data_IF_168134140451
#
_entry.id   IF_168134140451
#
_cell.length_a   1.000
_cell.length_b   1.000
_cell.length_c   1.000
_cell.angle_alpha   90.00
_cell.angle_beta   90.00
_cell.angle_gamma   90.00
#
_symmetry.space_group_name_H-M   'P 1'
#
loop_
_entity.id
_entity.type
_entity.pdbx_description
1 polymer ?
#
# COMPACT_ATOMS: atom_id res chain seq x y z
N UNK A 1 12.92 -7.61 30.30
CA UNK A 1 12.18 -6.31 30.48
C UNK A 1 10.81 -6.49 29.57
N UNK A 2 9.44 -7.47 29.56
CA UNK A 2 9.05 -7.63 28.67
C UNK A 2 8.17 -6.26 28.48
N UNK A 3 7.79 -5.44 26.68
CA UNK A 3 7.48 -4.29 26.86
C UNK A 3 5.56 -4.56 27.57
N UNK A 4 5.02 -3.84 27.89
CA UNK A 4 3.04 -4.27 28.23
C UNK A 4 2.84 -4.08 26.68
N UNK A 5 2.62 -4.03 25.47
CA UNK A 5 2.56 -3.87 24.07
C UNK A 5 2.33 -5.12 23.14
N UNK A 6 2.70 -6.24 23.67
CA UNK A 6 3.17 -7.00 22.65
C UNK A 6 2.23 -7.80 21.93
N UNK A 7 0.29 -8.31 23.29
CA UNK A 7 -0.51 -8.78 22.96
C UNK A 7 -1.27 -8.34 21.94
N UNK A 8 -1.52 -7.27 21.07
CA UNK A 8 -1.62 -6.99 20.34
C UNK A 8 -1.19 -6.86 18.76
N UNK A 9 -0.15 -7.77 18.61
CA UNK A 9 1.22 -7.57 17.59
C UNK A 9 0.05 -8.46 16.73
N UNK A 10 0.02 -9.73 17.48
CA UNK A 10 -0.33 -11.08 16.83
C UNK A 10 -2.09 -11.67 16.91
N UNK A 11 -2.76 -11.03 16.98
CA UNK A 11 -3.88 -11.32 16.57
C UNK A 11 -4.04 -11.49 15.27
N UNK A 12 -4.33 -12.55 14.61
CA UNK A 12 -4.45 -12.78 13.08
C UNK A 12 -6.40 -12.27 12.61
N UNK A 13 -7.43 -11.99 13.73
CA UNK A 13 -8.63 -11.86 13.85
C UNK A 13 -8.84 -9.91 13.74
N UNK A 14 -7.70 -9.22 14.26
CA UNK A 14 -7.74 -7.99 14.51
C UNK A 14 -7.86 -7.42 13.28
N UNK A 15 -8.96 -6.40 12.82
CA UNK A 15 -8.82 -5.83 11.58
C UNK A 15 -8.04 -4.59 11.39
N UNK A 16 -6.70 -4.82 10.78
CA UNK A 16 -5.95 -3.39 10.24
C UNK A 16 -6.25 -2.75 9.52
N UNK A 17 -6.49 -1.25 10.01
CA UNK A 17 -7.48 -0.05 9.65
C UNK A 17 -5.59 0.90 8.65
N UNK A 18 -5.41 1.19 7.83
CA UNK A 18 -4.20 1.62 7.40
C UNK A 18 -4.56 2.98 6.25
N UNK A 19 -3.33 3.81 6.01
CA UNK A 19 -4.12 5.00 5.02
C UNK A 19 -2.07 4.73 4.09
N UNK A 20 -2.36 4.87 2.82
CA UNK A 20 -2.01 4.62 1.64
C UNK A 20 -1.37 5.81 0.86
N UNK A 21 -0.32 6.63 0.62
CA UNK A 21 -0.04 7.48 -0.18
C UNK A 21 0.82 6.92 -1.05
N UNK A 22 0.97 7.70 -2.57
CA UNK A 22 1.87 7.81 -3.41
C UNK A 22 2.72 8.68 -2.93
N UNK A 23 2.63 9.44 -2.13
CA UNK A 23 3.70 10.57 -2.38
C UNK A 23 3.53 11.73 -3.03
N UNK A 24 1.94 12.07 -3.36
CA UNK A 24 1.38 12.92 -4.48
C UNK A 24 2.00 14.45 -3.99
N UNK A 25 2.36 15.46 -5.18
CA UNK A 25 2.80 16.85 -4.49
C UNK A 25 1.40 17.49 -4.64
N UNK A 26 1.25 18.05 -3.19
CA UNK A 26 0.09 18.58 -2.50
C UNK A 26 0.28 20.57 -3.44
N UNK A 27 -0.83 21.12 -3.03
CA UNK A 27 -0.68 22.38 -2.78
C UNK A 27 -1.06 23.14 -1.50
N UNK A 28 -0.41 24.64 -1.33
CA UNK A 28 -0.52 24.61 -0.26
C UNK A 28 -2.06 25.92 -0.15
N UNK A 29 -2.22 26.41 0.99
CA UNK A 29 -3.55 27.35 1.01
C UNK A 29 -3.63 28.17 0.02
N UNK A 30 -2.62 29.01 -0.94
CA UNK A 30 -2.48 29.26 -1.76
C UNK A 30 -2.56 28.95 -3.01
N UNK A 31 -3.09 27.94 -3.22
CA UNK A 31 -2.74 27.18 -4.33
C UNK A 31 -1.66 26.64 -5.37
N UNK A 32 -0.67 26.89 -4.77
CA UNK A 32 0.59 26.75 -5.30
C UNK A 32 1.34 25.36 -4.93
N UNK A 33 1.58 24.41 -6.02
CA UNK A 33 2.43 23.53 -5.95
C UNK A 33 3.55 23.39 -5.18
N UNK A 34 3.56 22.42 -3.89
CA UNK A 34 4.91 22.44 -3.03
C UNK A 34 5.96 22.08 -4.28
N UNK A 35 7.13 22.08 -3.63
CA UNK A 35 8.28 21.21 -4.48
C UNK A 35 8.12 20.09 -3.88
N UNK A 36 9.32 18.76 -4.70
CA UNK A 36 9.49 17.97 -4.11
C UNK A 36 9.55 18.06 -2.92
N UNK A 37 10.86 18.38 -2.44
CA UNK A 37 11.35 18.63 -1.27
C UNK A 37 10.27 18.56 -0.36
N UNK A 38 9.11 19.67 -0.10
CA UNK A 38 8.35 19.70 0.54
C UNK A 38 7.14 19.24 0.73
N UNK A 39 6.91 18.32 -0.54
CA UNK A 39 5.83 17.10 -0.63
C UNK A 39 6.35 15.97 0.23
N UNK A 40 7.91 15.54 0.22
CA UNK A 40 8.52 14.34 1.22
C UNK A 40 8.47 14.68 2.71
N UNK A 41 8.45 15.87 2.63
CA UNK A 41 8.32 16.39 4.53
C UNK A 41 7.01 16.55 4.77
N UNK A 42 6.24 16.62 4.41
CA UNK A 42 4.62 16.28 4.25
C UNK A 42 3.77 15.23 4.32
N UNK A 43 5.01 14.34 3.84
CA UNK A 43 4.10 12.41 3.71
C UNK A 43 4.50 12.23 5.60
N UNK A 44 6.22 13.10 5.80
CA UNK A 44 6.58 12.18 6.73
C UNK A 44 5.69 13.06 8.07
N UNK A 45 5.35 14.57 8.06
CA UNK A 45 4.38 15.09 9.20
C UNK A 45 3.20 14.29 8.36
N UNK A 46 2.87 13.72 7.90
CA UNK A 46 1.04 13.28 7.99
C UNK A 46 1.42 11.75 8.61
N UNK A 47 2.49 10.96 9.11
CA UNK A 47 2.79 9.95 8.96
C UNK A 47 2.85 9.92 10.89
N UNK A 48 3.75 11.25 11.04
CA UNK A 48 3.67 11.29 12.33
C UNK A 48 2.30 12.03 13.08
N UNK A 49 1.07 12.65 12.45
CA UNK A 49 -0.22 12.79 12.89
C UNK A 49 -0.57 11.49 12.57
N UNK A 50 -0.86 10.81 12.16
CA UNK A 50 -1.40 9.59 11.55
C UNK A 50 -0.99 8.82 12.99
N UNK A 51 0.35 8.22 13.14
CA UNK A 51 0.94 7.58 14.98
C UNK A 51 0.39 8.38 15.94
N UNK A 52 -0.05 9.28 15.78
CA UNK A 52 -0.52 10.12 17.19
C UNK A 52 -2.02 9.42 16.80
N UNK A 53 -2.81 9.73 16.21
CA UNK A 53 -4.14 8.92 15.69
C UNK A 53 -4.63 7.94 16.25
N UNK A 54 -3.64 6.95 16.45
CA UNK A 54 -3.73 5.29 16.32
C UNK A 54 -3.96 4.71 15.06
N UNK A 55 -4.08 5.31 13.89
CA UNK A 55 -3.33 4.36 12.79
C UNK A 55 -2.71 3.35 11.98
N UNK A 56 -3.27 2.02 12.32
CA UNK A 56 -2.39 0.59 12.20
C UNK A 56 -1.28 1.05 11.57
N UNK A 57 -1.30 1.23 10.06
CA UNK A 57 -0.54 1.28 8.66
C UNK A 57 -0.34 2.25 8.26
N UNK A 58 0.69 2.87 8.07
CA UNK A 58 1.22 3.92 6.55
C UNK A 58 1.79 2.98 5.91
N UNK A 59 1.31 2.86 4.61
CA UNK A 59 2.14 3.03 3.22
C UNK A 59 2.56 3.65 2.45
N UNK A 60 3.95 3.83 1.69
CA UNK A 60 4.26 4.68 1.11
C UNK A 60 4.52 4.44 -0.13
N UNK A 61 4.24 5.00 -1.71
CA UNK A 61 4.31 4.14 -2.57
C UNK A 61 5.38 4.11 -3.07
N UNK A 62 6.00 3.63 -4.50
CA UNK A 62 7.02 3.90 -5.00
C UNK A 62 6.28 4.28 -6.71
N UNK A 63 6.82 5.77 -7.20
CA UNK A 63 6.50 6.03 -8.40
C UNK A 63 7.58 7.49 -8.82
N UNK A 64 8.34 7.12 -10.25
CA UNK A 64 9.16 8.05 -10.95
C UNK A 64 8.59 8.71 -11.76
N UNK A 65 7.31 9.55 -11.46
CA UNK A 65 6.66 10.27 -12.57
C UNK A 65 6.42 11.91 -11.69
N UNK A 66 6.41 13.05 -12.60
CA UNK A 66 6.51 14.08 -12.12
C UNK A 66 4.91 14.28 -10.36
N UNK A 67 3.83 14.01 -10.76
CA UNK A 67 2.94 13.79 -10.19
C UNK A 67 3.35 13.45 -8.47
N UNK A 68 4.79 12.70 -8.58
CA UNK A 68 4.70 12.20 -7.59
C UNK A 68 6.20 12.25 -6.89
N UNK A 69 6.51 12.83 -5.43
CA UNK A 69 7.29 13.25 -5.18
C UNK A 69 8.37 11.68 -4.67
N UNK A 70 8.23 10.47 -4.32
CA UNK A 70 8.41 9.51 -3.73
C UNK A 70 8.64 8.61 -4.87
N UNK A 71 10.17 8.43 -5.24
CA UNK A 71 10.46 7.25 -5.49
C UNK A 71 11.46 6.10 -5.18
N UNK A 72 11.42 6.61 -3.60
CA UNK A 72 12.23 5.43 -2.58
C UNK A 72 11.73 5.67 -1.38
N UNK A 73 10.42 4.54 -1.47
CA UNK A 73 9.71 4.51 -0.41
C UNK A 73 10.48 4.62 0.90
N UNK A 74 11.33 3.37 1.09
CA UNK A 74 12.31 2.96 2.81
C UNK A 74 13.22 3.71 2.68
N UNK A 75 13.49 4.80 2.16
CA UNK A 75 14.13 5.67 2.30
C UNK A 75 13.27 6.55 3.31
N UNK A 76 12.11 7.04 2.71
CA UNK A 76 10.61 7.84 3.20
C UNK A 76 10.44 7.16 4.42
N UNK A 77 10.49 5.92 4.98
CA UNK A 77 9.59 4.87 6.01
C UNK A 77 11.24 5.37 6.88
N UNK A 78 12.17 5.22 6.59
CA UNK A 78 13.37 5.41 7.67
C UNK A 78 13.31 6.63 8.39
N UNK A 79 12.83 7.70 7.64
CA UNK A 79 12.82 9.07 8.51
C UNK A 79 11.68 9.00 9.54
N UNK A 80 10.11 8.03 8.57
CA UNK A 80 9.35 8.34 9.68
C UNK A 80 9.55 7.50 10.75
N UNK A 81 10.08 6.39 10.57
CA UNK A 81 10.46 5.29 11.92
C UNK A 81 11.49 5.60 12.96
N UNK A 82 11.53 7.07 12.41
CA UNK A 82 12.36 7.96 13.81
C UNK A 82 11.54 8.96 14.20
N UNK A 83 10.76 8.59 13.96
CA UNK A 83 9.30 10.05 14.30
C UNK A 83 8.20 9.69 14.83
N UNK A 84 8.20 8.43 15.09
CA UNK A 84 6.77 7.49 14.82
C UNK A 84 7.51 6.79 16.22
N UNK A 85 5.95 5.98 16.92
CA UNK A 85 6.48 4.80 17.82
C UNK A 85 5.50 3.85 17.79
N UNK A 86 4.27 3.63 17.24
CA UNK A 86 3.41 2.96 16.59
C UNK A 86 2.53 2.37 15.57
N UNK A 87 2.80 2.94 14.33
CA UNK A 87 2.16 2.96 13.22
C UNK A 87 3.57 1.65 12.40
N UNK A 88 3.20 0.70 12.35
CA UNK A 88 3.33 0.31 11.01
C UNK A 88 3.59 0.56 10.04
N UNK A 89 5.24 0.27 9.06
CA UNK A 89 5.54 1.17 7.89
C UNK A 89 6.15 0.39 6.56
N UNK A 90 5.11 0.30 5.57
CA UNK A 90 4.53 -0.29 4.82
C UNK A 90 4.76 0.67 3.25
N UNK A 91 5.56 -0.47 2.34
CA UNK A 91 5.26 0.05 1.11
C UNK A 91 4.60 0.02 0.55
N UNK A 92 3.82 0.58 -0.55
CA UNK A 92 2.24 0.11 -1.10
C UNK A 92 2.48 0.61 -2.78
N UNK A 93 3.46 0.33 -3.68
CA UNK A 93 4.69 -0.87 -3.35
C UNK A 93 5.57 -0.51 -3.29
N UNK A 94 6.60 -1.49 -3.13
CA UNK A 94 7.83 -1.50 -4.05
C UNK A 94 7.94 -1.93 -5.09
N UNK A 95 8.36 -1.67 -6.03
CA UNK A 95 8.33 -1.89 -7.76
C UNK A 95 9.50 -3.15 -7.99
N UNK A 96 9.25 -4.22 -7.27
CA UNK A 96 10.59 -5.66 -7.10
C UNK A 96 10.84 -5.45 -8.54
N UNK A 97 9.98 -5.82 -9.59
CA UNK A 97 10.67 -5.79 -11.24
C UNK A 97 11.56 -5.11 -11.76
N UNK A 98 12.08 -3.54 -11.04
CA UNK A 98 12.78 -3.11 -11.54
C UNK A 98 14.26 -2.61 -10.39
N UNK A 99 13.98 -3.81 -9.13
CA UNK A 99 14.72 -3.43 -8.36
C UNK A 99 15.54 -4.72 -7.87
N UNK A 100 16.82 -4.32 -7.24
CA UNK A 100 17.28 -6.01 -7.19
C UNK A 100 16.96 -6.47 -5.40
N UNK A 101 16.33 -7.52 -5.25
CA UNK A 101 15.66 -8.01 -4.01
C UNK A 101 16.49 -8.09 -3.16
N UNK A 102 18.08 -8.29 -3.09
CA UNK A 102 18.83 -8.40 -1.97
C UNK A 102 18.78 -6.90 -1.57
N UNK A 103 18.94 -5.58 -2.25
CA UNK A 103 18.91 -4.47 -2.07
C UNK A 103 17.56 -4.09 -1.28
N UNK A 104 16.78 -4.32 -1.76
CA UNK A 104 15.40 -4.26 -1.23
C UNK A 104 14.79 -4.99 0.03
N UNK A 105 15.44 -6.06 0.54
CA UNK A 105 15.62 -6.72 1.66
C UNK A 105 16.13 -6.07 2.75
N UNK A 106 17.40 -6.00 2.30
CA UNK A 106 18.35 -4.64 3.14
C UNK A 106 17.91 -3.52 3.57
N UNK A 107 17.13 -2.79 2.56
CA UNK A 107 16.40 -1.51 3.20
C UNK A 107 15.11 -1.55 4.35
N UNK A 108 14.83 -2.64 3.44
CA UNK A 108 13.62 -3.22 5.09
C UNK A 108 13.92 -3.52 6.26
N UNK A 109 15.35 -4.28 6.08
CA UNK A 109 15.69 -4.68 7.13
C UNK A 109 16.33 -3.71 7.86
N UNK A 110 16.67 -2.55 7.24
CA UNK A 110 17.01 -1.10 8.10
C UNK A 110 16.38 -0.45 8.36
N UNK A 111 15.03 -0.40 7.69
CA UNK A 111 13.64 0.49 8.32
C UNK A 111 13.03 -0.78 9.56
N UNK A 112 13.28 -1.44 9.55
CA UNK A 112 12.89 -2.75 10.37
C UNK A 112 13.73 -2.40 11.88
N UNK A 113 15.00 -1.96 11.88
CA UNK A 113 15.58 -2.34 12.92
C UNK A 113 15.57 -0.27 13.64
N UNK A 114 15.64 0.51 12.38
CA UNK A 114 15.23 1.72 12.89
C UNK A 114 13.84 2.08 13.88
N UNK A 115 12.92 1.43 12.76
CA UNK A 115 11.61 1.28 13.77
C UNK A 115 11.34 0.09 14.85
N UNK A 116 12.54 -0.52 15.36
CA UNK A 116 11.89 -1.28 16.25
C UNK A 116 10.96 -2.67 15.91
N UNK A 117 11.23 -3.36 14.92
CA UNK A 117 10.88 -4.39 14.39
C UNK A 117 8.98 -3.90 13.74
N UNK A 118 8.80 -2.56 12.93
CA UNK A 118 7.76 -2.27 12.48
C UNK A 118 7.38 -2.13 11.02
N UNK A 119 8.87 -2.50 10.35
CA UNK A 119 8.62 -2.64 8.69
C UNK A 119 7.59 -3.67 8.47
N UNK A 120 6.72 -3.03 6.90
CA UNK A 120 6.31 -4.63 6.13
C UNK A 120 6.97 -3.84 4.94
N UNK A 121 6.49 -4.66 4.08
CA UNK A 121 6.96 -4.70 2.66
C UNK A 121 5.82 -5.09 1.37
N UNK A 122 4.86 -4.51 1.03
CA UNK A 122 4.24 -4.83 -0.27
C UNK A 122 4.92 -4.88 -1.59
N UNK A 123 5.12 -6.12 -2.03
CA UNK A 123 6.13 -6.09 -3.52
C UNK A 123 5.10 -6.22 -4.43
N UNK A 124 5.24 -5.32 -5.56
CA UNK A 124 4.37 -5.42 -6.63
C UNK A 124 5.53 -5.36 -8.09
N UNK A 125 4.72 -5.50 -9.09
CA UNK A 125 5.33 -5.53 -10.28
C UNK A 125 5.46 -4.14 -11.22
N UNK A 126 4.85 -3.20 -10.89
CA UNK A 126 4.78 -1.61 -11.01
C UNK A 126 3.55 -1.94 -11.63
N UNK A 127 2.45 -1.27 -11.55
CA UNK A 127 1.14 -0.57 -12.86
C UNK A 127 1.68 0.22 -13.69
N UNK A 128 2.36 1.09 -13.11
CA UNK A 128 3.20 2.11 -14.26
C UNK A 128 4.87 1.74 -14.99
N UNK A 129 4.19 1.88 -15.52
CA UNK A 129 5.79 1.49 -16.09
C UNK A 129 6.98 2.46 -16.65
N UNK A 130 7.06 3.38 -15.95
CA UNK A 130 8.30 4.07 -15.73
C UNK A 130 9.66 3.23 -15.46
N UNK A 131 9.46 3.09 -14.54
CA UNK A 131 10.75 2.53 -14.11
C UNK A 131 11.62 1.28 -14.59
N UNK A 132 10.84 1.02 -15.91
CA UNK A 132 11.60 0.02 -16.53
C UNK A 132 12.88 0.51 -17.69
N UNK A 133 12.49 1.95 -18.07
CA UNK A 133 13.87 2.59 -19.09
C UNK A 133 14.25 3.27 -18.60
N UNK A 134 14.01 3.55 -17.17
CA UNK A 134 14.65 4.23 -16.19
C UNK A 134 16.25 3.86 -15.68
N UNK A 135 15.49 2.84 -15.59
CA UNK A 135 16.42 1.43 -14.80
C UNK A 135 16.93 0.40 -15.97
N UNK A 136 16.75 0.59 -17.05
CA UNK A 136 17.37 -0.09 -18.38
C UNK A 136 16.95 -2.08 -18.06
N UNK A 137 15.75 -1.97 -18.05
CA UNK A 137 15.22 -3.28 -18.22
C UNK A 137 14.01 -3.02 -19.69
N UNK A 138 13.46 -3.93 -19.76
CA UNK A 138 12.90 -4.44 -20.95
C UNK A 138 11.42 -4.77 -20.81
N UNK A 139 10.43 -3.89 -21.24
CA UNK A 139 9.17 -4.54 -20.70
C UNK A 139 8.62 -5.89 -21.44
N UNK A 140 9.74 -6.52 -22.33
CA UNK A 140 9.33 -7.75 -22.90
C UNK A 140 9.66 -9.00 -21.82
N UNK A 141 10.41 -8.71 -20.27
CA UNK A 141 10.76 -9.47 -19.64
C UNK A 141 10.32 -9.47 -18.21
N UNK A 142 8.87 -7.92 -18.59
CA UNK A 142 7.86 -8.03 -17.42
C UNK A 142 7.86 -8.98 -15.96
N UNK A 143 7.39 -10.41 -16.78
CA UNK A 143 6.78 -11.10 -15.85
C UNK A 143 8.10 -12.35 -15.06
N UNK A 144 9.03 -12.71 -16.21
CA UNK A 144 10.42 -13.16 -15.46
C UNK A 144 11.15 -12.43 -14.65
N UNK A 145 11.28 -11.00 -14.47
CA UNK A 145 11.83 -10.01 -13.92
C UNK A 145 10.93 -10.14 -12.25
N UNK A 146 9.46 -10.19 -12.46
CA UNK A 146 9.09 -10.30 -10.87
C UNK A 146 9.16 -11.78 -10.51
N UNK A 147 9.11 -12.96 -11.69
CA UNK A 147 9.01 -14.14 -11.10
C UNK A 147 10.13 -14.65 -10.40
N UNK A 148 11.28 -14.45 -10.56
CA UNK A 148 12.72 -14.53 -10.53
C UNK A 148 13.23 -13.74 -9.15
N UNK A 149 12.66 -11.93 -9.01
CA UNK A 149 13.02 -11.75 -8.54
C UNK A 149 11.85 -11.77 -6.82
N UNK A 150 11.15 -12.14 -7.16
CA UNK A 150 10.08 -12.92 -6.15
C UNK A 150 10.87 -13.87 -5.39
N UNK A 151 11.00 -15.02 -6.56
CA UNK A 151 12.00 -16.40 -5.50
C UNK A 151 12.98 -16.32 -4.78
N UNK A 152 13.91 -15.11 -5.50
CA UNK A 152 14.92 -14.51 -4.77
C UNK A 152 14.70 -13.84 -3.14
N UNK A 153 13.60 -13.55 -3.04
CA UNK A 153 13.40 -12.65 -2.02
C UNK A 153 12.62 -13.17 -0.94
N UNK A 154 11.90 -14.41 -1.52
CA UNK A 154 11.29 -15.26 -0.67
C UNK A 154 12.21 -16.24 0.15
N UNK A 155 13.43 -16.44 -0.64
CA UNK A 155 14.37 -17.05 -0.23
C UNK A 155 15.62 -16.11 1.17
N UNK A 156 15.63 -14.67 0.87
CA UNK A 156 16.16 -13.89 1.55
C UNK A 156 15.43 -13.77 3.25
N UNK A 157 14.05 -14.07 2.68
CA UNK A 157 13.07 -13.94 4.07
C UNK A 157 13.25 -15.34 5.26
N UNK A 158 14.36 -15.97 4.93
CA UNK A 158 14.79 -17.14 5.55
C UNK A 158 16.02 -16.97 6.96
N UNK A 159 16.39 -15.68 6.47
CA UNK A 159 17.58 -14.92 7.34
C UNK A 159 19.27 -15.72 6.87
N UNK A 160 18.80 -17.33 6.53
CA UNK A 160 20.16 -17.78 6.18
C UNK A 160 21.08 -17.13 5.10
N UNK A 161 22.59 -17.78 4.67
CA UNK A 161 22.95 -17.93 3.52
C UNK A 161 22.26 -18.71 2.25
N UNK A 162 22.30 -17.85 1.74
CA UNK A 162 21.06 -17.82 0.20
C UNK A 162 22.45 -18.50 -0.63
N UNK A 163 21.40 -19.46 -1.83
CA UNK A 163 22.16 -19.84 -2.85
C UNK A 163 21.05 -19.42 -3.88
N UNK A 164 21.50 -18.98 -5.20
CA UNK A 164 20.10 -19.47 -6.27
C UNK A 164 20.89 -18.41 -7.72
N UNK A 165 19.93 -19.56 -7.98
CA UNK A 165 20.67 -19.09 -9.50
C UNK A 165 19.06 -18.67 -10.26
N UNK A 166 19.36 -17.43 -11.65
CA UNK A 166 18.37 -17.04 -12.60
C UNK A 166 18.79 -16.68 -13.60
N UNK A 167 17.99 -16.10 -14.43
CA UNK A 167 18.39 -15.52 -15.62
C UNK A 167 18.88 -14.02 -15.59
N UNK A 168 17.41 -13.15 -14.34
CA UNK A 168 17.90 -12.18 -14.55
C UNK A 168 18.84 -11.06 -13.46
N UNK A 169 19.27 -11.61 -12.97
CA UNK A 169 20.70 -11.29 -11.88
C UNK A 169 21.63 -12.45 -11.95
N UNK A 170 23.03 -12.05 -11.68
CA UNK A 170 24.09 -12.84 -11.15
C UNK A 170 23.32 -13.19 -9.98
N UNK A 171 24.31 -15.16 -10.28
CA UNK A 171 24.07 -16.04 -9.25
C UNK A 171 24.49 -15.66 -7.65
N UNK A 172 23.32 -15.87 -6.47
CA UNK A 172 24.54 -16.36 -5.19
C UNK A 172 24.89 -17.69 -4.71
N UNK A 173 26.03 -17.46 -4.55
CA UNK A 173 26.51 -19.01 -3.52
C UNK A 173 26.65 -18.68 -2.33
N UNK A 174 25.87 -19.47 -1.23
CA UNK A 174 26.42 -19.12 -0.12
C UNK A 174 26.37 -17.75 0.31
N UNK A 175 25.58 -16.76 0.38
CA UNK A 175 25.91 -15.85 0.50
C UNK A 175 25.02 -14.98 1.61
N UNK A 176 26.11 -15.07 2.74
CA UNK A 176 25.55 -14.07 3.97
C UNK A 176 25.14 -12.52 3.46
N UNK A 177 23.24 -12.37 3.32
CA UNK A 177 22.50 -10.75 3.58
C UNK A 177 22.44 -9.88 4.34
N UNK A 178 22.59 -9.24 4.90
CA UNK A 178 22.80 -8.49 6.17
C UNK A 178 22.53 -7.12 5.83
N UNK A 179 21.44 -6.45 6.66
CA UNK A 179 21.65 -6.78 8.36
C UNK A 179 20.31 -8.01 7.99
N UNK A 180 20.11 -8.78 9.18
CA UNK A 180 18.75 -9.16 9.78
C UNK A 180 18.40 -8.05 10.12
N UNK A 181 16.87 -8.51 10.02
CA UNK A 181 15.81 -7.94 10.61
C UNK A 181 15.56 -7.76 12.17
N UNK A 182 15.14 -7.01 12.92
CA UNK A 182 14.89 -6.88 14.10
C UNK A 182 13.77 -7.30 14.90
N UNK A 183 12.45 -7.85 13.94
CA UNK A 183 11.62 -8.47 13.85
C UNK A 183 12.01 -9.57 14.10
N UNK A 184 13.15 -10.16 13.62
CA UNK A 184 12.67 -12.09 12.92
C UNK A 184 12.42 -12.26 11.92
N UNK A 185 11.46 -11.03 11.21
CA UNK A 185 10.77 -11.55 9.98
C UNK A 185 10.30 -10.53 9.87
N UNK A 186 10.33 -10.38 8.45
CA UNK A 186 9.76 -9.42 7.47
C UNK A 186 8.67 -9.31 6.66
N UNK A 187 7.30 -8.55 7.51
CA UNK A 187 6.23 -9.41 6.69
C UNK A 187 6.02 -8.65 5.59
N UNK A 188 5.70 -9.85 4.69
CA UNK A 188 5.71 -9.41 3.41
C UNK A 188 4.33 -9.53 2.79
N UNK A 189 3.66 -8.63 1.67
CA UNK A 189 2.04 -8.81 0.70
C UNK A 189 2.85 -8.81 -0.26
N UNK A 190 1.98 -9.20 -1.36
CA UNK A 190 2.35 -9.24 -2.68
C UNK A 190 1.06 -8.73 -3.03
N UNK A 191 1.09 -7.45 -4.08
CA UNK A 191 0.24 -6.38 -4.45
C UNK A 191 -0.26 -7.44 -5.86
N UNK A 192 -1.81 -7.61 -5.95
CA UNK A 192 -2.60 -8.32 -6.44
C UNK A 192 -3.75 -6.97 -7.32
N UNK A 193 -3.56 -6.77 -8.36
CA UNK A 193 -4.70 -6.25 -9.64
C UNK A 193 -5.79 -7.03 -10.38
N UNK A 194 -5.74 -8.14 -9.86
CA UNK A 194 -6.98 -8.71 -10.50
C UNK A 194 -6.65 -9.46 -11.52
N UNK A 195 -5.65 -10.55 -11.53
CA UNK A 195 -4.86 -11.84 -12.32
C UNK A 195 -4.97 -13.02 -11.15
N UNK A 196 -5.60 -13.93 -11.93
CA UNK A 196 -5.69 -15.27 -11.06
C UNK A 196 -4.26 -15.85 -10.83
N UNK A 197 -3.45 -15.70 -12.14
CA UNK A 197 -2.19 -15.72 -11.93
C UNK A 197 -0.89 -15.30 -10.80
N UNK A 198 -1.17 -13.84 -10.68
CA UNK A 198 -1.00 -13.06 -8.99
C UNK A 198 -1.46 -13.99 -7.98
N UNK A 199 -2.57 -14.04 -7.84
CA UNK A 199 -3.17 -14.92 -6.54
C UNK A 199 -2.30 -16.15 -6.69
N UNK A 200 -2.64 -17.03 -7.42
CA UNK A 200 -1.60 -18.43 -7.48
C UNK A 200 -0.26 -18.13 -7.19
N UNK A 201 0.18 -16.95 -7.75
CA UNK A 201 1.88 -17.40 -7.46
C UNK A 201 2.05 -16.69 -6.10
N UNK A 202 1.20 -15.55 -5.59
CA UNK A 202 1.58 -15.18 -4.26
C UNK A 202 1.02 -16.31 -3.12
N UNK A 203 0.27 -16.96 -3.44
CA UNK A 203 -0.36 -18.61 -2.46
C UNK A 203 1.06 -19.33 -2.80
N UNK A 204 1.49 -19.80 -3.93
CA UNK A 204 2.81 -20.62 -4.18
C UNK A 204 4.08 -20.18 -3.23
N UNK A 205 4.21 -18.75 -2.86
CA UNK A 205 5.17 -18.35 -2.02
C UNK A 205 4.85 -18.51 -0.65
N UNK A 206 3.53 -18.96 -0.18
CA UNK A 206 2.93 -18.62 1.33
C UNK A 206 3.42 -17.46 1.76
N UNK A 207 2.79 -15.96 0.85
CA UNK A 207 3.13 -14.97 1.26
C UNK A 207 1.54 -14.13 1.35
N UNK A 208 1.15 -12.87 1.99
CA UNK A 208 0.19 -12.23 2.08
C UNK A 208 -0.15 -11.55 1.05
N UNK A 209 -1.76 -11.52 0.95
CA UNK A 209 -2.58 -11.42 -0.56
C UNK A 209 -2.44 -9.64 -0.02
N UNK A 210 -2.51 -8.01 -1.09
CA UNK A 210 -2.77 -7.05 -0.52
C UNK A 210 -3.57 -7.26 -2.30
N UNK A 211 -4.68 -6.73 -2.33
CA UNK A 211 -5.61 -7.04 -3.63
C UNK A 211 -5.77 -5.13 -3.74
N UNK A 212 -5.43 -4.73 -4.95
CA UNK A 212 -5.47 -3.33 -5.41
C UNK A 212 -6.92 -2.87 -6.05
N UNK A 213 -7.70 -2.73 -5.67
CA UNK A 213 -9.28 -2.52 -5.88
C UNK A 213 -9.77 -0.79 -6.03
N UNK A 214 -9.15 -1.01 -6.94
CA UNK A 214 -8.86 1.00 -7.51
C UNK A 214 -9.94 1.43 -8.74
N UNK A 215 -11.25 0.58 -9.33
CA UNK A 215 -12.18 0.72 -9.62
C UNK A 215 -13.35 -0.45 -9.99
N UNK A 216 -14.53 0.25 -9.96
CA UNK A 216 -15.62 -0.53 -9.82
C UNK A 216 -16.14 -1.53 -8.45
N UNK A 217 -17.13 -2.34 -8.40
CA UNK A 217 -17.81 -3.13 -7.39
C UNK A 217 -16.26 -3.60 -6.53
N UNK A 218 -16.39 -3.13 -5.58
CA UNK A 218 -15.24 -4.14 -4.51
C UNK A 218 -15.36 -5.60 -4.25
N UNK A 219 -16.78 -5.85 -4.43
CA UNK A 219 -16.99 -7.48 -4.59
C UNK A 219 -17.06 -8.51 -5.97
N UNK A 220 -16.62 -7.51 -6.85
CA UNK A 220 -15.79 -8.42 -7.97
C UNK A 220 -14.52 -9.06 -7.81
N UNK A 221 -13.96 -8.70 -6.63
CA UNK A 221 -12.59 -9.35 -5.91
C UNK A 221 -12.84 -10.56 -5.38
N UNK A 222 -13.84 -11.01 -4.75
CA UNK A 222 -14.09 -12.06 -3.74
C UNK A 222 -13.93 -13.12 -4.48
N UNK A 223 -13.92 -13.68 -5.94
CA UNK A 223 -13.67 -14.59 -6.42
C UNK A 223 -11.89 -14.73 -6.27
N UNK A 224 -11.30 -13.65 -6.22
CA UNK A 224 -9.38 -13.87 -5.67
C UNK A 224 -9.25 -14.00 -4.24
N UNK A 225 -10.11 -13.76 -3.42
CA UNK A 225 -10.29 -13.83 -2.42
C UNK A 225 -10.48 -15.23 -1.91
N UNK A 226 -11.47 -16.28 -2.81
CA UNK A 226 -11.66 -17.10 -2.34
C UNK A 226 -10.80 -18.18 -3.08
N UNK A 227 -9.95 -18.00 -4.66
CA UNK A 227 -8.84 -18.21 -5.36
C UNK A 227 -7.55 -18.72 -4.18
N UNK A 228 -7.61 -17.92 -3.41
CA UNK A 228 -6.17 -17.59 -2.41
C UNK A 228 -5.93 -18.57 -1.32
N UNK A 229 -7.49 -18.55 -0.60
CA UNK A 229 -7.98 -19.40 0.21
C UNK A 229 -7.90 -20.82 -0.19
N UNK A 230 -8.93 -21.01 -1.43
CA UNK A 230 -8.57 -22.27 -1.56
C UNK A 230 -6.68 -22.80 -2.13
N UNK A 231 -6.00 -22.02 -2.72
CA UNK A 231 -4.73 -22.04 -3.64
C UNK A 231 -4.01 -22.66 -2.27
N UNK A 232 -3.91 -21.85 -1.18
CA UNK A 232 -3.03 -22.17 0.48
C UNK A 232 -3.22 -22.87 0.91
N UNK A 233 -4.69 -23.20 0.53
CA UNK A 233 -5.22 -25.08 1.72
C UNK A 233 -4.90 -26.13 0.77
N UNK A 234 -4.87 -26.16 -0.69
CA UNK A 234 -4.21 -27.24 -1.84
C UNK A 234 -2.41 -27.47 -1.75
N UNK A 235 -1.85 -25.91 -1.64
CA UNK A 235 -0.41 -25.72 -1.70
C UNK A 235 0.28 -26.11 0.41
N UNK A 236 -0.54 -26.14 0.69
CA UNK A 236 -0.03 -26.47 2.12
C UNK A 236 1.14 -25.16 2.94
N UNK A 237 0.40 -24.12 1.81
CA UNK A 237 1.38 -22.57 2.71
C UNK A 237 0.70 -22.12 3.53
N UNK A 238 1.56 -21.36 4.23
CA UNK A 238 0.25 -20.17 5.63
C UNK A 238 -0.67 -19.24 5.07
N UNK A 239 -2.01 -19.74 5.17
CA UNK A 239 -3.07 -18.64 5.29
C UNK A 239 -2.42 -17.59 5.87
N UNK A 240 -2.81 -16.17 5.34
CA UNK A 240 -2.35 -15.28 5.72
C UNK A 240 -4.34 -14.17 5.71
N UNK A 241 -4.08 -13.22 6.58
CA UNK A 241 -4.97 -12.39 6.17
C UNK A 241 -4.67 -11.61 4.33
N UNK A 242 -6.21 -11.20 4.28
CA UNK A 242 -6.45 -10.49 2.69
C UNK A 242 -6.09 -9.32 2.87
N UNK A 243 -5.34 -8.78 2.63
CA UNK A 243 -5.51 -7.27 2.46
C UNK A 243 -5.81 -6.53 0.96
N UNK A 244 -6.55 -5.13 1.27
CA UNK A 244 -7.14 -4.12 0.48
C UNK A 244 -6.43 -2.70 0.34
N UNK A 245 -6.44 -2.29 -1.09
CA UNK A 245 -6.45 -0.73 -0.78
C UNK A 245 -7.43 -0.41 -1.22
N UNK A 246 -8.00 1.07 -1.35
CA UNK A 246 -8.63 1.76 -2.56
C UNK A 246 -8.58 3.02 -2.13
N UNK A 247 -8.97 3.74 -3.34
CA UNK A 247 -8.71 5.09 -3.33
C UNK A 247 -9.80 6.25 -2.27
N UNK A 248 -9.54 6.78 -1.75
CA UNK A 248 -10.67 7.97 -1.08
C UNK A 248 -10.27 8.95 0.16
N UNK A 249 -11.43 9.71 0.55
CA UNK A 249 -11.24 10.58 0.99
C UNK A 249 -12.19 11.38 2.55
N UNK A 250 -11.67 11.44 3.45
CA UNK A 250 -12.59 12.08 4.42
C UNK A 250 -12.56 13.63 4.87
N UNK A 251 -13.90 14.15 4.50
CA UNK A 251 -13.94 15.57 5.12
C UNK A 251 -15.32 15.33 5.81
N UNK A 252 -15.57 16.59 6.31
CA UNK A 252 -16.65 17.28 7.89
C UNK A 252 -17.83 16.96 7.09
N UNK A 253 -17.90 16.94 5.42
CA UNK A 253 -19.40 16.84 5.08
C UNK A 253 -19.23 15.66 4.26
N UNK A 254 -20.21 14.84 3.08
CA UNK A 254 -20.02 14.44 1.84
C UNK A 254 -20.23 15.24 1.02
N UNK A 255 -20.46 16.08 0.75
CA UNK A 255 -20.54 17.14 0.13
C UNK A 255 -19.04 17.99 -0.64
N UNK A 256 -18.03 18.50 1.14
CA UNK A 256 -16.95 18.77 0.78
C UNK A 256 -16.24 17.51 0.61
N UNK A 257 -16.07 16.32 0.86
CA UNK A 257 -15.30 15.86 0.26
C UNK A 257 -15.65 15.15 -1.29
N UNK A 258 -16.77 15.25 -1.70
CA UNK A 258 -17.09 15.19 -3.04
C UNK A 258 -16.24 16.15 -4.07
N UNK A 259 -16.22 17.70 -3.64
CA UNK A 259 -16.17 18.41 -4.10
C UNK A 259 -14.49 18.91 -3.94
N UNK A 260 -14.01 18.73 -2.83
CA UNK A 260 -12.50 19.05 -2.98
C UNK A 260 -11.59 17.77 -3.08
N UNK A 261 -12.45 16.62 -3.77
CA UNK A 261 -11.42 15.50 -4.28
C UNK A 261 -11.62 15.25 -6.01
N UNK A 262 -12.61 15.79 -6.25
CA UNK A 262 -12.84 15.70 -7.74
C UNK A 262 -11.95 16.05 -8.02
N UNK A 263 -11.91 17.46 -8.61
CA UNK A 263 -10.85 18.27 -9.54
C UNK A 263 -9.48 16.89 -9.95
N UNK A 264 -8.58 17.67 -7.86
CA UNK A 264 -7.53 16.71 -8.19
C UNK A 264 -7.29 15.21 -8.59
N UNK A 265 -8.50 14.23 -7.98
CA UNK A 265 -8.36 12.93 -9.12
C UNK A 265 -8.85 12.80 -10.36
N UNK A 266 -9.72 13.72 -10.96
CA UNK A 266 -9.91 13.69 -12.69
C UNK A 266 -8.90 13.95 -13.23
N UNK A 267 -8.03 14.84 -12.80
CA UNK A 267 -7.03 15.25 -13.35
C UNK A 267 -5.39 14.31 -13.19
N UNK A 268 -5.11 13.63 -12.29
CA UNK A 268 -4.57 12.44 -11.94
C UNK A 268 -5.14 11.07 -12.87
N UNK A 269 -6.44 11.17 -12.76
CA UNK A 269 -7.14 9.48 -13.68
C UNK A 269 -6.61 9.74 -14.74
N UNK A 270 -7.66 10.98 -15.20
CA UNK A 270 -7.82 11.67 -16.97
C UNK A 270 -6.23 11.31 -17.94
N UNK A 271 -5.31 12.01 -16.98
CA UNK A 271 -3.67 11.53 -17.72
C UNK A 271 -2.51 10.42 -17.59
N UNK A 272 -3.43 9.29 -16.14
CA UNK A 272 -2.94 8.04 -16.60
C UNK A 272 -3.68 7.28 -17.69
N UNK A 273 -4.79 7.64 -17.28
CA UNK A 273 -6.17 7.33 -18.71
C UNK A 273 -5.78 7.44 -19.57
N UNK A 274 -5.30 8.88 -20.38
CA UNK A 274 -4.67 8.87 -21.53
C UNK A 274 -3.71 8.21 -22.41
N UNK A 275 -2.60 7.48 -21.10
CA UNK A 275 -1.55 6.77 -21.68
C UNK A 275 -2.56 5.38 -22.14
N UNK A 276 -3.13 5.10 -21.43
CA UNK A 276 -4.13 3.59 -21.58
C UNK A 276 -5.30 3.57 -22.33
N UNK A 277 -5.37 4.82 -23.47
CA UNK A 277 -6.39 4.58 -23.63
C UNK A 277 -7.89 5.14 -23.40
N UNK A 278 -8.50 5.21 -22.06
CA UNK A 278 -9.19 5.74 -21.22
C UNK A 278 -9.80 6.40 -21.69
N UNK A 279 -11.05 7.49 -21.75
CA UNK A 279 -11.86 8.69 -21.98
C UNK A 279 -11.96 9.20 -20.69
N UNK A 280 -11.76 10.25 -20.74
CA UNK A 280 -11.77 11.37 -19.65
C UNK A 280 -12.78 11.08 -18.56
N UNK A 281 -12.96 11.44 -17.44
CA UNK A 281 -13.50 10.82 -16.73
C UNK A 281 -14.93 11.76 -16.32
N UNK A 282 -15.97 11.63 -16.60
CA UNK A 282 -17.23 12.62 -16.40
C UNK A 282 -17.36 12.19 -14.49
N UNK A 283 -18.14 13.66 -14.43
CA UNK A 283 -19.00 13.98 -13.16
C UNK A 283 -19.41 12.52 -13.10
N UNK A 284 -20.63 11.69 -13.55
CA UNK A 284 -21.29 11.14 -13.01
C UNK A 284 -20.83 9.69 -13.15
N UNK A 285 -19.78 9.34 -14.06
CA UNK A 285 -18.68 8.25 -13.39
C UNK A 285 -18.06 8.37 -12.39
N UNK A 286 -17.65 9.34 -11.72
CA UNK A 286 -16.95 9.46 -10.35
C UNK A 286 -17.83 9.42 -9.24
N UNK A 287 -19.29 9.81 -9.46
CA UNK A 287 -20.07 9.79 -8.36
C UNK A 287 -20.39 8.25 -8.72
N UNK A 288 -20.83 7.66 -9.61
CA UNK A 288 -21.41 6.51 -9.27
C UNK A 288 -20.30 5.54 -8.91
N UNK A 289 -18.79 5.72 -8.94
CA UNK A 289 -17.96 5.09 -8.25
C UNK A 289 -18.01 5.20 -6.74
N UNK A 290 -18.25 6.85 -6.08
CA UNK A 290 -18.63 6.79 -5.03
C UNK A 290 -19.34 5.97 -4.01
N UNK A 291 -20.45 5.44 -4.93
CA UNK A 291 -21.91 5.08 -4.26
C UNK A 291 -21.71 3.45 -4.42
N UNK A 292 -21.35 2.91 -5.57
CA UNK A 292 -21.41 1.72 -5.55
C UNK A 292 -19.81 1.39 -6.79
N UNK A 293 -18.76 2.11 -6.61
CA UNK A 293 -17.67 1.35 -6.91
C UNK A 293 -16.53 1.46 -5.41
N UNK A 294 -15.47 1.70 -6.19
CA UNK A 294 -14.34 1.34 -5.19
C UNK A 294 -13.64 3.07 -4.51
N UNK A 295 -14.33 4.05 -4.86
CA UNK A 295 -13.70 5.21 -4.38
C UNK A 295 -14.78 5.46 -2.80
N UNK A 296 -13.95 5.41 -1.86
CA UNK A 296 -14.80 5.89 -0.15
C UNK A 296 -14.32 7.30 0.12
N UNK A 297 -15.70 8.21 -0.49
CA UNK A 297 -15.50 9.58 -0.31
C UNK A 297 -16.59 9.80 0.49
N UNK A 298 -16.54 10.64 1.26
CA UNK A 298 -17.26 11.55 2.22
C UNK A 298 -17.12 11.58 3.23
N UNK A 299 -18.12 11.99 4.39
CA UNK A 299 -18.22 12.20 5.74
C UNK A 299 -17.74 10.99 6.84
N UNK A 300 -17.19 11.20 7.69
CA UNK A 300 -16.77 9.89 8.20
C UNK A 300 -17.90 8.66 8.58
N UNK A 301 -19.03 9.10 9.00
CA UNK A 301 -19.47 8.02 8.62
C UNK A 301 -20.52 7.26 7.43
N UNK A 302 -20.29 8.04 6.41
CA UNK A 302 -20.37 7.46 4.68
C UNK A 302 -19.29 6.39 4.54
N UNK A 303 -17.89 7.17 5.02
CA UNK A 303 -16.81 6.21 4.34
C UNK A 303 -16.21 5.03 5.48
N UNK A 304 -16.71 5.25 6.69
CA UNK A 304 -17.13 4.22 7.79
C UNK A 304 -17.69 2.82 7.02
N UNK A 305 -19.08 3.31 6.81
CA UNK A 305 -20.27 2.34 6.74
C UNK A 305 -19.71 1.94 5.38
N UNK A 306 -19.62 2.33 4.71
CA UNK A 306 -19.10 1.84 3.41
C UNK A 306 -17.69 0.21 3.57
N UNK A 307 -16.61 1.36 4.03
CA UNK A 307 -15.67 0.13 4.50
C UNK A 307 -15.87 -0.92 4.94
N UNK A 308 -17.25 -1.01 6.65
CA UNK A 308 -17.40 -1.99 7.21
C UNK A 308 -18.37 -3.11 6.07
N UNK A 309 -18.98 -2.63 5.27
CA UNK A 309 -19.47 -3.46 4.61
C UNK A 309 -18.82 -3.82 3.82
N UNK A 310 -17.89 -3.44 2.94
CA UNK A 310 -16.73 -4.36 1.98
C UNK A 310 -15.83 -5.09 2.44
N UNK A 311 -15.29 -4.93 4.05
CA UNK A 311 -14.57 -5.80 4.97
C UNK A 311 -15.39 -7.01 4.95
N UNK A 312 -16.69 -6.98 5.37
CA UNK A 312 -17.61 -7.87 5.64
C UNK A 312 -17.59 -8.88 4.40
N UNK A 313 -17.83 -8.17 3.35
CA UNK A 313 -18.10 -8.87 1.64
C UNK A 313 -17.34 -9.82 1.35
N UNK A 314 -15.73 -8.91 1.49
CA UNK A 314 -14.82 -9.51 1.24
C UNK A 314 -13.68 -10.41 1.93
N UNK A 315 -14.39 -10.46 3.34
CA UNK A 315 -13.77 -11.24 4.32
C UNK A 315 -12.43 -10.64 4.85
N UNK A 316 -11.67 -9.86 4.57
CA UNK A 316 -10.62 -9.04 4.07
C UNK A 316 -10.25 -8.53 5.87
N UNK A 317 -8.57 -8.84 6.37
CA UNK A 317 -8.20 -8.43 7.18
C UNK A 317 -7.57 -7.01 7.42
N UNK A 318 -7.84 -6.42 6.35
CA UNK A 318 -6.64 -5.35 6.35
C UNK A 318 -7.04 -4.19 4.91
N UNK A 319 -7.21 -3.30 5.08
CA UNK A 319 -8.00 -2.21 4.64
C UNK A 319 -7.21 -1.05 4.88
N UNK A 320 -5.98 -0.49 3.67
CA UNK A 320 -5.58 0.54 3.51
C UNK A 320 -6.54 1.69 2.53
N UNK A 321 -6.46 3.05 3.16
CA UNK A 321 -7.39 4.71 2.38
C UNK A 321 -6.54 4.47 1.89
N UNK A 322 -6.27 4.95 0.45
CA UNK A 322 -5.10 5.64 -0.64
C UNK A 322 -5.92 7.05 -0.52
N UNK A 323 -5.45 8.10 0.65
CA UNK A 323 -6.22 9.01 0.85
C UNK A 323 -5.57 10.68 -0.07
N UNK A 324 -4.52 10.07 -0.81
CA UNK A 324 -4.14 11.45 -1.53
C UNK A 324 -4.30 10.88 -3.10
N UNK A 325 -4.44 12.10 -4.09
CA UNK A 325 -4.77 12.62 -5.39
C UNK A 325 -4.26 13.61 -5.69
N UNK A 326 -3.43 13.85 -6.50
CA UNK A 326 -2.93 14.75 -7.20
C UNK A 326 -2.47 15.93 -6.96
N UNK A 327 -2.61 17.67 -6.63
CA UNK A 327 -2.44 18.56 -6.06
C UNK A 327 -3.84 18.58 -5.44
N UNK A 328 -4.26 17.95 -4.19
CA UNK A 328 -5.07 18.30 -2.47
C UNK A 328 -3.90 19.77 -2.37
N UNK A 329 -5.47 19.87 -1.40
CA UNK A 329 -4.41 20.97 -0.32
C UNK A 329 -3.69 20.39 0.95
N UNK A 330 -3.03 20.62 1.06
CA UNK A 330 -1.97 20.19 2.43
C UNK A 330 -3.06 20.44 3.53
N UNK A 331 -3.97 21.42 3.83
CA UNK A 331 -5.05 21.31 4.69
C UNK A 331 -5.95 20.38 5.31
N UNK A 332 -6.75 20.21 3.97
CA UNK A 332 -7.33 19.14 3.57
C UNK A 332 -7.61 18.23 3.65
N UNK A 333 -5.83 17.40 3.27
CA UNK A 333 -5.06 15.96 3.36
C UNK A 333 -4.87 15.96 4.72
N UNK A 334 -4.47 16.85 5.96
CA UNK A 334 -4.61 17.10 7.09
C UNK A 334 -5.43 16.55 8.45
N UNK A 335 -6.78 17.25 7.85
CA UNK A 335 -7.86 17.04 7.78
C UNK A 335 -8.70 15.74 7.19
N UNK A 336 -8.26 15.15 6.43
CA UNK A 336 -8.69 13.67 6.19
C UNK A 336 -8.20 12.64 7.00
N UNK A 337 -7.01 12.83 7.22
CA UNK A 337 -5.79 11.98 8.08
C UNK A 337 -6.50 12.06 9.39
N UNK A 338 -6.62 13.42 10.21
CA UNK A 338 -7.51 13.74 11.40
C UNK A 338 -8.61 12.73 11.89
N UNK A 339 -9.51 12.98 10.38
CA UNK A 339 -11.24 12.43 10.27
C UNK A 339 -10.90 10.99 10.65
N UNK A 340 -10.13 10.56 9.85
CA UNK A 340 -9.85 9.00 9.51
C UNK A 340 -9.16 8.41 10.54
N UNK A 341 -8.55 8.70 11.60
CA UNK A 341 -7.97 8.36 12.49
C UNK A 341 -8.39 8.67 14.00
N UNK A 342 -9.60 9.86 13.88
CA UNK A 342 -10.30 9.83 15.46
C UNK A 342 -11.65 9.34 15.21
N UNK A 343 -12.44 9.62 13.90
CA UNK A 343 -13.91 8.82 13.42
C UNK A 343 -13.67 7.82 13.00
N UNK A 344 -12.74 7.83 11.62
CA UNK A 344 -13.30 6.41 10.67
C UNK A 344 -13.14 4.88 11.26
N UNK A 345 -11.77 5.30 11.95
CA UNK A 345 -11.36 4.00 12.63
C UNK A 345 -12.39 3.46 13.70
N UNK A 346 -12.41 4.03 14.86
CA UNK A 346 -13.07 3.98 15.84
C UNK A 346 -14.75 2.78 14.92
N UNK A 347 -15.41 3.97 14.30
CA UNK A 347 -16.89 3.73 13.83
C UNK A 347 -16.67 2.52 13.17
N UNK A 348 -16.11 2.08 12.09
CA UNK A 348 -15.43 0.73 11.33
C UNK A 348 -15.48 -0.31 12.45
N UNK A 349 -14.80 -0.19 13.26
CA UNK A 349 -14.38 -0.97 14.32
C UNK A 349 -15.91 -1.69 14.54
N UNK A 350 -16.29 -0.48 15.27
CA UNK A 350 -17.79 -0.31 16.55
C UNK A 350 -18.62 -1.47 15.27
N UNK A 351 -18.63 -0.80 14.00
CA UNK A 351 -20.04 -1.56 13.19
C UNK A 351 -19.82 -2.82 12.60
N UNK A 352 -18.23 -2.98 12.80
CA UNK A 352 -17.78 -4.75 12.49
C UNK A 352 -18.14 -5.98 13.84
N UNK A 353 -17.69 -5.03 15.65
CA UNK A 353 -18.01 -5.62 15.91
C UNK A 353 -20.06 -5.97 16.76
N UNK A 354 -20.61 -5.34 15.93
CA UNK A 354 -22.00 -5.56 15.99
C UNK A 354 -22.68 -6.72 15.11
#
# INVERSE_FOLDING_TARGET
MSHPNDSHRNDPSALVLGLDTFGDVPVDDSGVLLTDAAAIRQVVDEAVLADGLGVDVLAVGEHHRPEWAVSTPETVLAGIATRTSRIRLSSGVTVLSSDDPVRVFQRFATVDALSGGRAEVILGRGSSTESFPLFGFDLADYEVLFEEKLDLFVRLLQERPVTWEGTVRPPLRDAQVLPRTESGRLTTWVGVGGSPQSVLRTARHGLAMMLAIIGGPPERFAPYVDLYRRATDQLGTPAHPVGMHSPGFVADTDEEARETYWRPYREIRDRIGAQRGWPPLRRAEYEAEIERGSLYIGSPETVARKMAATVRSLGVGRFDLLYTAGALPVSARLRAVELYGTKVIPMVRDLLAG
#
